data_IF_264389571401
#
_entry.id   IF_264389571401
#
_cell.length_a   1.000
_cell.length_b   1.000
_cell.length_c   1.000
_cell.angle_alpha   90.00
_cell.angle_beta   90.00
_cell.angle_gamma   90.00
#
_symmetry.space_group_name_H-M   'P 1'
#
loop_
_entity.id
_entity.type
_entity.pdbx_description
1 polymer ?
#
# COMPACT_ATOMS: atom_id res chain seq x y z
N UNK A 1 11.61 -4.00 -10.80
CA UNK A 1 10.32 -3.52 -11.64
C UNK A 1 9.72 -4.52 -12.56
N UNK A 2 8.46 -4.90 -12.79
CA UNK A 2 8.17 -5.95 -13.40
C UNK A 2 7.70 -5.71 -14.69
N UNK A 3 7.80 -5.61 -15.66
CA UNK A 3 6.73 -5.19 -16.86
C UNK A 3 6.18 -6.49 -17.10
N UNK A 4 4.30 -6.48 -17.17
CA UNK A 4 3.48 -7.48 -17.64
C UNK A 4 2.77 -6.54 -18.60
N UNK A 5 2.36 -7.42 -19.87
CA UNK A 5 1.89 -7.60 -20.93
C UNK A 5 0.60 -7.85 -21.29
N UNK A 6 0.30 -8.66 -19.98
CA UNK A 6 -0.97 -9.50 -20.30
C UNK A 6 -1.73 -9.98 -18.55
N UNK A 7 -2.87 -10.12 -18.79
CA UNK A 7 -3.69 -9.95 -17.54
C UNK A 7 -4.80 -10.72 -17.37
N UNK A 8 -4.89 -12.00 -17.25
CA UNK A 8 -6.01 -12.95 -17.55
C UNK A 8 -6.18 -13.08 -18.91
N UNK A 9 -7.52 -12.81 -19.74
CA UNK A 9 -7.44 -12.52 -21.49
C UNK A 9 -7.68 -11.41 -22.23
N UNK A 10 -6.53 -10.33 -21.01
CA UNK A 10 -6.69 -8.96 -21.71
C UNK A 10 -5.09 -8.82 -21.51
N UNK A 11 -4.96 -7.50 -22.94
CA UNK A 11 -3.48 -7.43 -23.43
C UNK A 11 -3.27 -6.06 -22.53
N UNK A 12 -2.18 -5.61 -21.48
CA UNK A 12 -2.80 -4.61 -20.64
C UNK A 12 -0.45 -4.18 -20.94
N UNK A 13 -0.73 -2.74 -20.18
CA UNK A 13 1.06 -2.32 -20.22
C UNK A 13 0.85 -2.15 -18.39
N UNK A 14 1.33 -3.04 -18.00
CA UNK A 14 1.42 -2.49 -16.50
C UNK A 14 3.03 -2.72 -15.83
N UNK A 15 3.46 -1.91 -15.27
CA UNK A 15 4.67 -1.75 -14.20
C UNK A 15 4.47 -2.30 -12.86
N UNK A 16 4.79 -3.10 -12.32
CA UNK A 16 4.68 -3.40 -11.12
C UNK A 16 5.73 -3.45 -10.50
N UNK A 17 5.43 -2.19 -9.01
CA UNK A 17 6.19 -2.11 -8.40
C UNK A 17 6.07 -2.85 -6.74
N UNK A 18 6.53 -3.61 -6.34
CA UNK A 18 6.20 -4.30 -4.74
C UNK A 18 7.41 -3.33 -4.66
N UNK A 19 6.17 -2.98 -3.09
CA UNK A 19 6.84 -1.44 -2.11
C UNK A 19 6.62 -2.71 -0.74
N UNK A 20 7.85 -2.48 -0.03
CA UNK A 20 7.43 -3.53 1.53
C UNK A 20 6.76 -2.64 2.50
N UNK A 21 5.76 -3.13 3.13
CA UNK A 21 4.88 -2.33 3.88
C UNK A 21 5.49 -0.85 4.62
N UNK A 22 6.67 -1.76 5.71
CA UNK A 22 7.39 -0.59 6.34
C UNK A 22 7.77 0.48 5.60
N UNK A 23 8.72 0.68 4.46
CA UNK A 23 8.71 1.69 3.13
C UNK A 23 7.82 2.78 3.33
N UNK A 24 6.49 2.08 2.93
CA UNK A 24 5.18 2.47 2.97
C UNK A 24 5.13 3.13 4.23
N UNK A 25 5.37 2.81 5.34
CA UNK A 25 4.58 3.56 6.33
C UNK A 25 6.13 4.74 7.03
N UNK A 26 7.71 4.59 6.56
CA UNK A 26 8.37 5.32 6.18
C UNK A 26 8.25 6.57 5.37
N UNK A 27 7.41 6.23 4.20
CA UNK A 27 7.12 7.54 3.66
C UNK A 27 5.87 8.26 3.61
N UNK A 28 5.08 7.25 4.08
CA UNK A 28 3.43 8.15 5.23
C UNK A 28 3.77 8.96 6.31
N UNK A 29 4.85 8.99 6.88
CA UNK A 29 5.29 9.28 8.32
C UNK A 29 6.78 10.54 7.48
N UNK A 30 7.37 10.39 6.85
CA UNK A 30 7.84 11.22 6.05
C UNK A 30 6.82 12.75 5.64
N UNK A 31 5.71 12.06 5.30
CA UNK A 31 5.04 13.35 4.49
C UNK A 31 3.83 13.68 5.32
N UNK A 32 3.93 13.19 6.59
CA UNK A 32 2.98 13.96 8.07
C UNK A 32 2.02 13.14 8.19
N UNK A 33 1.65 12.36 7.84
CA UNK A 33 0.67 11.25 8.30
C UNK A 33 0.89 10.72 9.50
N UNK A 34 0.20 10.55 10.03
CA UNK A 34 0.26 9.51 11.29
C UNK A 34 -0.15 8.08 11.15
N UNK A 35 0.30 6.98 10.92
CA UNK A 35 0.11 5.95 10.64
C UNK A 35 -0.52 5.10 11.61
N UNK A 36 -1.99 4.63 12.08
CA UNK A 36 -2.27 4.07 12.79
C UNK A 36 -2.90 2.75 13.36
N UNK A 37 -2.47 1.69 11.86
CA UNK A 37 -2.46 0.58 12.23
C UNK A 37 -1.47 -0.09 10.42
N UNK A 38 -0.77 -1.03 10.92
CA UNK A 38 -0.32 -2.06 9.97
C UNK A 38 -1.15 -3.36 9.83
N UNK A 39 -0.53 -3.92 8.68
CA UNK A 39 -0.89 -5.63 9.09
C UNK A 39 -0.40 -6.22 7.81
N UNK A 40 -0.08 -6.99 7.95
CA UNK A 40 0.23 -8.22 7.21
C UNK A 40 -0.42 -9.22 6.84
N UNK A 41 -0.76 -9.59 6.00
CA UNK A 41 -1.74 -10.97 5.88
C UNK A 41 -1.14 -11.73 4.71
N UNK A 42 -1.29 -12.89 5.06
CA UNK A 42 -0.84 -14.28 4.24
C UNK A 42 -1.99 -14.09 2.90
N UNK A 43 -1.48 -14.37 1.62
CA UNK A 43 -2.05 -14.59 0.57
C UNK A 43 -3.10 -15.36 0.61
N UNK A 44 -4.71 -14.78 -0.08
CA UNK A 44 -5.74 -15.04 -0.10
C UNK A 44 -5.80 -16.39 -1.34
N UNK A 45 -5.65 -17.25 -1.30
CA UNK A 45 -5.76 -18.47 -2.59
C UNK A 45 -7.23 -18.32 -3.07
N UNK A 46 -8.25 -17.95 -2.55
CA UNK A 46 -9.85 -17.93 -3.13
C UNK A 46 -9.89 -17.43 -3.94
N UNK A 47 -10.72 -17.88 -4.74
CA UNK A 47 -11.59 -17.54 -6.08
C UNK A 47 -10.23 -17.26 -7.57
N UNK A 48 -11.20 -16.62 -8.50
CA UNK A 48 -10.55 -16.76 -9.99
C UNK A 48 -8.61 -16.18 -9.86
N UNK A 49 -8.48 -15.07 -9.21
CA UNK A 49 -7.40 -14.43 -9.15
C UNK A 49 -6.83 -14.80 -7.58
N UNK A 50 -5.63 -16.28 -7.67
CA UNK A 50 -5.19 -16.23 -6.29
C UNK A 50 -3.83 -15.29 -5.98
N UNK A 51 -3.72 -14.70 -4.82
CA UNK A 51 -2.86 -14.19 -4.66
C UNK A 51 -1.78 -15.17 -4.30
N UNK A 52 -0.45 -14.32 -5.05
CA UNK A 52 0.84 -15.13 -4.63
C UNK A 52 1.77 -14.70 -3.95
N UNK A 53 1.26 -13.56 -3.41
CA UNK A 53 2.35 -12.66 -2.62
C UNK A 53 1.52 -12.19 -1.24
N UNK A 54 2.26 -12.29 0.49
CA UNK A 54 1.32 -11.60 1.07
C UNK A 54 0.93 -9.79 1.06
N UNK A 55 -0.28 -9.45 1.29
CA UNK A 55 -0.60 -8.31 1.19
C UNK A 55 -0.42 -7.11 2.37
N UNK A 56 0.04 -6.37 2.04
CA UNK A 56 0.23 -5.32 3.40
C UNK A 56 -0.94 -4.24 3.62
N UNK A 57 -1.46 -3.88 4.38
CA UNK A 57 -2.42 -2.87 4.37
C UNK A 57 -1.71 -1.81 5.38
N UNK A 58 -1.93 -0.67 5.24
CA UNK A 58 -1.58 0.43 6.29
C UNK A 58 -2.64 1.16 6.22
N UNK A 59 -3.14 1.47 7.62
CA UNK A 59 -3.83 2.91 8.01
C UNK A 59 -3.36 3.70 8.43
N UNK A 60 -3.22 5.17 6.83
CA UNK A 60 -3.11 6.61 8.22
C UNK A 60 -3.48 7.60 8.11
N UNK A 61 -3.68 8.47 8.73
CA UNK A 61 -4.73 10.09 8.86
C UNK A 61 -3.90 10.88 9.38
N UNK A 62 -4.48 11.96 7.94
CA UNK A 62 -3.66 13.07 7.93
C UNK A 62 -4.03 13.94 9.63
N UNK A 63 -2.71 14.20 10.14
CA UNK A 63 -2.41 15.01 11.46
C UNK A 63 -3.49 15.40 11.49
N UNK A 64 -4.43 15.90 12.27
CA UNK A 64 -5.42 16.99 12.89
C UNK A 64 -4.62 18.14 13.61
N UNK A 65 -3.48 18.80 13.45
CA UNK A 65 -2.85 19.80 13.76
C UNK A 65 -3.87 20.58 13.97
N UNK A 66 -4.00 21.03 15.52
CA UNK A 66 -5.09 21.99 15.56
C UNK A 66 -3.71 23.03 15.03
N UNK A 67 -5.26 24.52 14.38
CA UNK A 67 -4.48 25.60 14.06
C UNK A 67 -3.46 25.91 15.20
N UNK A 68 -2.15 25.86 14.70
CA UNK A 68 -1.53 26.20 15.84
C UNK A 68 -1.99 28.25 16.38
N UNK A 69 -2.70 28.54 17.76
CA UNK A 69 -2.70 29.00 18.30
C UNK A 69 -1.76 29.99 18.36
N UNK A 70 -1.15 30.73 17.59
CA UNK A 70 -0.09 32.17 17.92
C UNK A 70 -0.80 33.10 18.55
N UNK A 71 -0.84 32.87 20.08
CA UNK A 71 -0.69 33.71 21.16
C UNK A 71 -1.46 34.93 21.11
#
# INVERSE_FOLDING_TARGET
MEHRTDAGRHAVSLDIHHRQPDHVVDLLVAAGLEVRARMLRAPDHDGPFPEESPQGFVLARKSRSAPSETR
#
